data_IF_212270358202
#
_entry.id   IF_212270358202
#
_cell.length_a   1.000
_cell.length_b   1.000
_cell.length_c   1.000
_cell.angle_alpha   90.00
_cell.angle_beta   90.00
_cell.angle_gamma   90.00
#
_symmetry.space_group_name_H-M   'P 1'
#
loop_
_entity.id
_entity.type
_entity.pdbx_description
1 polymer ?
#
# COMPACT_ATOMS: atom_id res chain seq x y z
N UNK A 1 -20.10 4.66 -6.78
CA UNK A 1 -18.94 4.37 -6.94
C UNK A 1 -18.12 3.89 -6.78
N UNK A 2 -17.37 3.07 -6.78
CA UNK A 2 -15.89 1.98 -5.72
C UNK A 2 -14.64 1.78 -7.01
N UNK A 3 -14.35 2.59 -7.24
CA UNK A 3 -13.05 2.41 -6.94
C UNK A 3 -12.48 2.27 -6.20
N UNK A 4 -11.77 0.89 -5.98
CA UNK A 4 -11.23 0.48 -4.60
C UNK A 4 -10.26 1.38 -4.49
N UNK A 5 -10.48 2.21 -3.53
CA UNK A 5 -9.05 2.91 -2.75
C UNK A 5 -8.46 1.76 -1.59
N UNK A 6 -7.68 1.36 -1.27
CA UNK A 6 -7.10 0.23 -0.35
C UNK A 6 -6.08 1.05 0.10
N UNK A 7 -6.18 1.09 1.39
CA UNK A 7 -5.33 1.75 2.22
C UNK A 7 -4.45 0.92 3.03
N UNK A 8 -3.29 0.89 2.99
CA UNK A 8 -2.38 0.33 3.50
C UNK A 8 -1.47 1.03 4.20
N UNK A 9 -1.45 0.67 5.81
CA UNK A 9 -0.30 1.26 7.12
C UNK A 9 0.55 0.39 7.55
N UNK A 10 1.65 0.54 7.11
CA UNK A 10 3.13 -0.04 7.17
C UNK A 10 3.62 0.82 8.49
N UNK A 11 3.44 -0.31 9.59
CA UNK A 11 3.86 0.06 11.07
C UNK A 11 6.05 -0.63 11.00
N UNK A 12 6.49 -0.09 10.89
CA UNK A 12 7.82 -0.24 10.48
C UNK A 12 8.64 -0.48 11.91
N UNK A 13 7.93 -1.59 12.25
CA UNK A 13 8.59 -1.98 13.83
C UNK A 13 10.34 -2.34 13.30
N UNK A 14 11.50 -1.74 13.46
CA UNK A 14 12.81 -2.52 13.49
C UNK A 14 13.01 -3.26 14.27
N UNK A 15 13.22 -5.03 14.26
CA UNK A 15 13.24 -5.53 14.93
C UNK A 15 14.90 -6.38 14.48
N UNK A 16 15.79 -6.28 15.53
CA UNK A 16 17.14 -6.82 15.37
C UNK A 16 17.20 -8.06 15.85
N UNK A 17 18.25 -8.81 14.84
CA UNK A 17 18.54 -10.43 15.53
C UNK A 17 19.85 -10.03 15.55
N UNK A 18 20.67 -11.46 16.67
CA UNK A 18 21.66 -11.14 16.79
C UNK A 18 23.24 -11.59 15.72
N UNK A 19 22.29 -12.18 14.85
CA UNK A 19 22.87 -12.63 13.53
C UNK A 19 23.63 -11.67 12.65
N UNK A 20 22.29 -10.67 12.35
CA UNK A 20 22.66 -9.72 11.35
C UNK A 20 23.37 -8.12 11.99
N UNK A 21 23.52 -8.27 13.47
CA UNK A 21 24.39 -7.49 14.04
C UNK A 21 26.06 -7.74 14.03
N UNK A 22 26.37 -9.07 13.86
CA UNK A 22 27.43 -10.03 14.14
C UNK A 22 27.96 -9.92 12.40
N UNK A 23 27.38 -10.31 11.56
CA UNK A 23 27.49 -10.57 10.02
C UNK A 23 27.61 -9.43 8.96
N UNK A 24 27.14 -7.73 9.71
CA UNK A 24 26.68 -6.80 8.61
C UNK A 24 26.12 -7.23 7.38
N UNK A 25 25.12 -8.07 7.39
CA UNK A 25 23.65 -8.03 6.48
C UNK A 25 22.74 -6.86 6.55
N UNK A 26 22.49 -6.01 5.89
CA UNK A 26 20.95 -5.60 5.28
C UNK A 26 19.59 -5.91 5.75
N UNK A 27 19.66 -5.52 7.26
CA UNK A 27 18.65 -5.84 8.39
C UNK A 27 17.71 -6.21 7.79
N UNK A 28 16.38 -5.11 6.84
CA UNK A 28 16.11 -5.25 5.57
C UNK A 28 15.46 -6.25 4.97
N UNK A 29 16.53 -7.42 4.81
CA UNK A 29 16.34 -8.29 4.34
C UNK A 29 17.01 -9.60 4.81
N UNK A 30 16.79 -9.42 5.89
CA UNK A 30 17.12 -10.56 7.20
C UNK A 30 16.00 -12.26 6.98
N UNK A 31 15.87 -12.94 6.55
CA UNK A 31 14.71 -14.27 6.33
C UNK A 31 14.06 -14.58 7.47
N UNK A 32 15.44 -14.25 8.81
CA UNK A 32 15.01 -15.18 10.21
C UNK A 32 14.04 -14.27 11.12
N UNK A 33 14.57 -12.87 10.08
CA UNK A 33 13.97 -11.64 11.58
C UNK A 33 12.08 -11.31 10.55
N UNK A 34 12.65 -11.92 9.31
CA UNK A 34 11.33 -11.07 8.62
C UNK A 34 11.19 -12.79 7.53
N UNK A 35 10.56 -13.61 8.36
CA UNK A 35 9.94 -14.82 7.57
C UNK A 35 8.94 -14.32 6.66
N UNK A 36 8.16 -13.06 6.48
CA UNK A 36 7.23 -13.21 5.81
C UNK A 36 7.79 -12.01 4.49
N UNK A 37 9.04 -11.78 4.23
CA UNK A 37 9.29 -11.30 3.53
C UNK A 37 9.88 -12.22 1.97
N UNK A 38 9.51 -13.66 2.84
CA UNK A 38 8.68 -14.56 1.46
C UNK A 38 7.63 -13.65 0.91
N UNK A 39 7.77 -13.24 0.25
CA UNK A 39 6.83 -12.59 -0.91
C UNK A 39 6.10 -13.66 -1.36
N UNK A 40 4.06 -13.13 -1.30
CA UNK A 40 3.31 -13.89 -1.95
C UNK A 40 3.32 -13.67 -3.35
N UNK A 41 3.33 -14.35 -4.05
CA UNK A 41 3.19 -14.06 -5.74
C UNK A 41 2.02 -13.27 -6.03
N UNK A 42 2.55 -12.63 -7.17
CA UNK A 42 1.27 -10.99 -7.64
C UNK A 42 0.42 -11.72 -7.44
N UNK A 43 -0.57 -12.75 -7.60
CA UNK A 43 -1.47 -13.34 -8.12
C UNK A 43 -2.10 -13.24 -6.53
N UNK A 44 -1.28 -14.24 -5.85
CA UNK A 44 -2.01 -14.61 -4.34
C UNK A 44 -2.13 -12.94 -3.54
N UNK A 45 -1.07 -12.47 -3.75
CA UNK A 45 -1.39 -10.62 -3.20
C UNK A 45 -2.65 -9.78 -3.76
N UNK A 46 -2.99 -9.83 -5.08
CA UNK A 46 -4.17 -9.38 -5.62
C UNK A 46 -5.47 -10.02 -5.17
N UNK A 47 -5.35 -11.11 -4.84
CA UNK A 47 -6.43 -12.22 -4.30
C UNK A 47 -6.91 -11.48 -2.76
N UNK A 48 -5.79 -11.64 -2.19
CA UNK A 48 -5.39 -11.04 -0.55
C UNK A 48 -6.17 -9.69 -0.52
N UNK A 49 -6.15 -8.74 -1.54
CA UNK A 49 -6.07 -7.59 -1.26
C UNK A 49 -7.80 -7.46 -2.11
N UNK A 50 -7.98 -8.60 -2.70
CA UNK A 50 -9.66 -8.15 -3.55
C UNK A 50 -9.41 -7.19 -4.40
N UNK A 51 -8.52 -7.23 -5.20
CA UNK A 51 -8.76 -6.35 -6.39
C UNK A 51 -8.71 -7.56 -7.37
N UNK A 52 -9.22 -6.78 -8.40
CA UNK A 52 -9.33 -7.48 -10.00
C UNK A 52 -8.26 -7.99 -10.65
N UNK A 53 -7.99 -8.92 -11.03
CA UNK A 53 -6.98 -9.48 -11.88
C UNK A 53 -6.50 -9.15 -13.38
N UNK A 54 -7.35 -8.53 -13.70
CA UNK A 54 -7.64 -7.56 -14.88
C UNK A 54 -7.18 -6.55 -15.39
N UNK A 55 -8.02 -5.80 -13.81
CA UNK A 55 -7.77 -4.30 -13.98
C UNK A 55 -6.29 -3.78 -13.94
N UNK A 56 -5.68 -2.48 -14.57
CA UNK A 56 -4.57 -1.79 -13.92
C UNK A 56 -4.20 -1.03 -12.70
N UNK A 57 -3.41 -1.43 -11.91
CA UNK A 57 -3.40 -0.58 -10.17
C UNK A 57 -2.07 0.20 -10.04
N UNK A 58 -3.02 1.77 -9.92
CA UNK A 58 -1.53 2.20 -9.13
C UNK A 58 -0.99 2.41 -7.97
N UNK A 59 0.31 2.43 -7.49
CA UNK A 59 0.59 2.46 -5.97
C UNK A 59 0.96 3.23 -5.50
N UNK A 60 0.23 4.33 -4.84
CA UNK A 60 0.95 5.55 -4.53
C UNK A 60 1.10 5.55 -3.04
N UNK A 61 2.72 5.97 -2.65
CA UNK A 61 3.11 5.63 -1.32
C UNK A 61 3.57 7.80 -0.86
N UNK A 62 3.24 7.54 0.04
CA UNK A 62 3.77 8.33 1.16
C UNK A 62 3.16 8.52 2.25
N UNK A 63 2.94 9.57 3.00
CA UNK A 63 2.47 9.82 4.17
C UNK A 63 3.59 9.83 5.71
N UNK A 64 4.29 10.32 5.54
CA UNK A 64 5.52 10.88 6.89
C UNK A 64 4.10 11.84 7.32
N UNK A 65 4.86 12.85 7.89
CA UNK A 65 4.57 13.40 9.08
C UNK A 65 3.07 14.67 8.81
N UNK A 66 2.78 14.41 7.45
CA UNK A 66 1.85 14.87 7.03
C UNK A 66 1.88 16.24 5.80
N UNK A 67 3.09 16.61 5.24
CA UNK A 67 3.60 17.75 4.49
C UNK A 67 3.16 17.86 2.92
N UNK A 68 2.27 16.66 2.50
CA UNK A 68 2.46 16.23 1.24
C UNK A 68 0.25 16.15 0.77
N UNK A 69 0.35 16.30 -0.66
CA UNK A 69 -1.08 16.48 -0.86
C UNK A 69 -1.50 14.97 -1.22
N UNK A 70 -1.00 13.91 -0.16
CA UNK A 70 -1.09 12.86 -0.92
C UNK A 70 -2.92 12.06 -0.75
N UNK A 71 -3.20 12.86 0.31
CA UNK A 71 -4.70 12.72 0.07
C UNK A 71 -5.74 13.76 -1.03
N UNK A 72 -5.09 14.22 -1.41
CA UNK A 72 -5.47 15.22 -2.84
C UNK A 72 -5.07 14.21 -3.98
N UNK A 73 -4.32 14.08 -3.78
CA UNK A 73 -3.62 12.90 -4.98
C UNK A 73 -4.12 11.87 -5.29
N UNK A 74 -4.51 11.21 -3.85
CA UNK A 74 -5.52 9.86 -3.97
C UNK A 74 -6.70 10.31 -4.52
N UNK A 75 -7.49 10.91 -4.01
CA UNK A 75 -8.69 11.34 -4.31
C UNK A 75 -8.81 11.39 -5.76
N UNK A 76 -8.14 12.34 -6.42
CA UNK A 76 -7.35 12.67 -7.72
C UNK A 76 -7.33 11.04 -8.58
N UNK A 77 -6.59 10.84 -8.06
CA UNK A 77 -6.58 9.40 -8.73
C UNK A 77 -7.62 8.27 -8.80
N UNK A 78 -8.48 8.31 -7.80
CA UNK A 78 -9.29 7.87 -7.38
C UNK A 78 -10.55 8.35 -8.41
N UNK A 79 -10.79 9.27 -8.99
CA UNK A 79 -11.56 9.76 -9.97
C UNK A 79 -11.04 9.66 -11.21
N UNK A 80 -9.68 9.92 -11.21
CA UNK A 80 -9.34 9.28 -12.93
C UNK A 80 -9.53 7.61 -13.38
N UNK A 81 -9.33 6.94 -12.53
CA UNK A 81 -9.58 5.54 -12.41
C UNK A 81 -10.77 5.03 -12.40
N UNK A 82 -11.70 6.06 -12.37
CA UNK A 82 -13.71 5.54 -12.51
C UNK A 82 -14.06 5.74 -13.93
N UNK A 83 -14.45 5.15 -14.65
CA UNK A 83 -14.96 5.77 -16.25
C UNK A 83 -16.62 5.71 -16.00
N UNK A 84 -16.73 7.03 -16.09
CA UNK A 84 -18.24 7.57 -16.22
C UNK A 84 -19.11 7.28 -17.07
N UNK A 85 -18.77 6.80 -18.16
CA UNK A 85 -19.42 6.35 -19.30
C UNK A 85 -19.86 4.80 -19.48
N UNK A 86 -19.23 4.22 -18.63
CA UNK A 86 -19.37 2.93 -18.70
C UNK A 86 -19.44 2.42 -17.28
N UNK A 87 -19.88 3.56 -16.04
CA UNK A 87 -20.39 3.20 -15.24
C UNK A 87 -19.46 2.24 -14.14
N UNK A 88 -18.23 1.73 -14.31
CA UNK A 88 -17.75 1.17 -13.37
C UNK A 88 -16.10 1.54 -13.21
N UNK A 89 -15.32 0.96 -12.26
CA UNK A 89 -13.87 1.23 -12.57
C UNK A 89 -13.04 0.82 -13.51
N UNK A 90 -12.27 1.37 -13.93
CA UNK A 90 -11.11 1.07 -14.97
C UNK A 90 -9.09 0.80 -14.37
N UNK A 91 -9.36 0.92 -12.71
CA UNK A 91 -8.26 0.57 -12.61
C UNK A 91 -8.58 0.70 -10.51
N UNK A 92 -7.71 0.26 -10.19
CA UNK A 92 -7.13 -0.19 -8.65
C UNK A 92 -6.38 1.02 -8.10
N UNK A 93 -6.45 1.50 -6.66
CA UNK A 93 -5.11 2.54 -6.12
C UNK A 93 -4.73 2.01 -4.59
N UNK A 94 -3.77 1.67 -4.89
CA UNK A 94 -3.16 1.23 -3.37
C UNK A 94 -2.66 2.32 -3.07
N UNK A 95 -2.80 2.95 -1.48
CA UNK A 95 -2.38 4.10 -0.95
C UNK A 95 -1.63 3.43 0.04
N UNK A 96 -0.21 3.64 0.26
CA UNK A 96 0.52 3.41 1.50
C UNK A 96 0.82 4.52 2.44
N UNK A 97 0.12 4.79 3.50
CA UNK A 97 0.18 5.73 4.12
C UNK A 97 1.28 5.92 5.43
N UNK A 98 2.59 5.16 5.13
CA UNK A 98 3.23 4.98 6.25
C UNK A 98 3.10 4.91 8.21
N UNK A 99 3.31 5.78 8.39
CA UNK A 99 3.08 5.80 10.08
C UNK A 99 1.66 6.91 10.37
N UNK A 100 1.61 7.09 9.44
CA UNK A 100 0.55 8.56 9.15
C UNK A 100 -0.83 8.01 9.42
N UNK A 101 -1.35 7.56 10.15
CA UNK A 101 -2.69 6.91 10.89
C UNK A 101 -4.10 7.86 10.54
N UNK A 102 -3.27 9.60 10.90
CA UNK A 102 -4.59 9.92 10.58
C UNK A 102 -5.29 10.30 8.88
N UNK A 103 -4.06 10.29 8.16
CA UNK A 103 -4.18 10.31 6.86
C UNK A 103 -4.91 9.02 6.65
N UNK A 104 -4.50 7.86 6.91
CA UNK A 104 -5.06 6.46 6.83
C UNK A 104 -6.22 6.01 7.38
N UNK A 105 -6.81 6.71 8.28
CA UNK A 105 -8.08 7.03 8.69
C UNK A 105 -9.55 7.97 7.63
N UNK A 106 -8.58 9.17 7.19
CA UNK A 106 -9.55 10.26 6.65
C UNK A 106 -9.56 9.51 4.93
N UNK A 107 -8.73 8.92 4.22
CA UNK A 107 -9.52 8.04 3.25
C UNK A 107 -9.81 6.65 3.36
N UNK A 108 -9.64 6.01 4.50
CA UNK A 108 -10.75 4.82 4.44
C UNK A 108 -12.01 5.66 4.95
N UNK A 109 -12.23 6.43 5.62
CA UNK A 109 -13.74 7.08 5.90
C UNK A 109 -14.59 7.80 4.99
N UNK A 110 -14.67 6.83 3.82
CA UNK A 110 -15.45 7.66 2.91
C UNK A 110 -17.28 6.95 2.99
#
# INVERSE_FOLDING_TARGET
MVVTVMVVVVDATIVTCGHCERYGHEKARCIQLYPHLMRPRKVELRRELGMDDDLPAVLLMGGGEGMGPIEATARALGNALYDDNLGEPIGHILVICGQNKKLANRLQGN
#
